data_IF_381480615285
#
_entry.id   IF_381480615285
#
_cell.length_a   1.000
_cell.length_b   1.000
_cell.length_c   1.000
_cell.angle_alpha   90.00
_cell.angle_beta   90.00
_cell.angle_gamma   90.00
#
_symmetry.space_group_name_H-M   'P 1'
#
loop_
_entity.id
_entity.type
_entity.pdbx_description
1 polymer ?
#
# COMPACT_ATOMS: atom_id res chain seq x y z
N UNK A 1 22.33 6.87 -5.78
CA UNK A 1 21.75 5.59 -5.49
C UNK A 1 20.99 5.66 -6.68
N UNK A 2 20.81 3.65 -7.14
CA UNK A 2 20.27 3.57 -8.26
C UNK A 2 18.28 4.21 -7.83
N UNK A 3 17.52 4.81 -8.57
CA UNK A 3 16.24 5.50 -8.38
C UNK A 3 15.77 4.10 -8.42
N UNK A 4 15.97 3.37 -9.71
CA UNK A 4 14.98 2.17 -10.01
C UNK A 4 15.11 1.44 -8.81
N UNK A 5 15.78 1.14 -7.72
CA UNK A 5 15.59 0.25 -6.58
C UNK A 5 14.17 0.80 -5.45
N UNK A 6 14.00 1.95 -6.08
CA UNK A 6 12.69 2.98 -5.21
C UNK A 6 11.86 1.95 -5.91
N UNK A 7 11.74 1.59 -7.28
CA UNK A 7 10.30 1.35 -8.13
C UNK A 7 9.48 -0.11 -6.37
N UNK A 8 9.82 -0.48 -6.38
CA UNK A 8 9.19 -1.38 -5.28
C UNK A 8 8.97 -0.98 -3.93
N UNK A 9 9.33 -0.20 -3.62
CA UNK A 9 8.91 0.52 -2.58
C UNK A 9 7.77 0.47 -2.11
N UNK A 10 6.72 1.28 -2.84
CA UNK A 10 5.46 1.09 -2.30
C UNK A 10 4.75 0.39 -2.35
N UNK A 11 5.12 -1.00 -2.58
CA UNK A 11 4.75 -1.97 -2.68
C UNK A 11 5.04 -2.69 -1.54
N UNK A 12 6.90 -3.25 -1.12
CA UNK A 12 6.92 -3.50 -0.42
C UNK A 12 6.96 -3.03 1.15
N UNK A 13 7.20 -1.85 1.57
CA UNK A 13 6.98 -1.34 2.68
C UNK A 13 5.84 -1.24 3.38
N UNK A 14 4.90 -2.02 3.22
CA UNK A 14 3.28 -1.60 3.72
C UNK A 14 2.88 -3.33 3.91
N UNK A 15 3.37 -4.10 3.06
CA UNK A 15 4.13 -5.30 2.93
C UNK A 15 4.74 -6.08 4.37
N UNK A 16 6.13 -5.72 3.85
CA UNK A 16 6.40 -5.31 5.34
C UNK A 16 6.23 -4.89 6.81
N UNK A 17 5.47 -3.72 5.99
CA UNK A 17 4.65 -3.08 8.03
C UNK A 17 3.81 -4.03 8.66
N UNK A 18 2.43 -4.25 7.36
CA UNK A 18 1.80 -5.48 7.94
C UNK A 18 2.29 -6.73 8.41
N UNK A 19 3.47 -6.95 8.43
CA UNK A 19 4.18 -8.70 8.54
C UNK A 19 4.91 -8.34 10.23
N UNK A 20 5.33 -7.02 10.33
CA UNK A 20 6.01 -6.45 11.44
C UNK A 20 4.53 -5.85 12.43
N UNK A 21 3.61 -5.53 11.85
CA UNK A 21 2.42 -5.51 12.99
C UNK A 21 2.07 -6.89 13.19
N UNK A 22 1.67 -7.66 12.69
CA UNK A 22 1.15 -9.13 13.02
C UNK A 22 2.23 -9.90 14.12
N UNK A 23 3.47 -9.82 13.54
CA UNK A 23 4.51 -10.06 14.57
C UNK A 23 4.84 -9.44 16.05
N UNK A 24 4.63 -8.21 15.89
CA UNK A 24 4.31 -7.50 17.14
C UNK A 24 3.22 -7.38 18.16
N UNK A 25 2.03 -8.31 17.66
CA UNK A 25 1.19 -8.81 18.01
C UNK A 25 0.05 -7.54 18.84
N UNK A 26 -0.27 -7.50 19.76
CA UNK A 26 -1.58 -7.14 20.55
C UNK A 26 -1.30 -5.88 20.64
N UNK A 27 0.22 -5.05 20.48
CA UNK A 27 0.71 -3.55 21.33
C UNK A 27 -0.61 -3.04 19.93
N UNK A 28 -1.30 -2.02 20.64
CA UNK A 28 -2.35 -1.28 19.64
C UNK A 28 -0.98 0.45 19.33
N UNK A 29 -0.62 0.44 20.46
CA UNK A 29 0.54 1.75 19.62
C UNK A 29 1.17 1.59 18.93
N UNK A 30 2.11 0.33 19.19
CA UNK A 30 3.08 -0.09 18.13
C UNK A 30 2.27 -0.47 16.53
N UNK A 31 0.79 -0.95 16.56
CA UNK A 31 0.44 -1.19 15.20
C UNK A 31 -0.05 0.24 14.80
N UNK A 32 -0.51 1.51 15.64
CA UNK A 32 -0.46 3.06 15.08
C UNK A 32 0.59 3.51 14.94
N UNK A 33 1.69 3.29 15.49
CA UNK A 33 3.01 3.70 14.77
C UNK A 33 3.44 3.07 13.79
N UNK A 34 3.87 1.87 13.86
CA UNK A 34 4.05 1.87 12.25
C UNK A 34 3.46 1.78 11.17
N UNK A 35 2.13 1.49 11.11
CA UNK A 35 0.95 2.11 10.45
C UNK A 35 1.38 3.56 9.74
N UNK A 36 0.95 4.44 10.74
CA UNK A 36 1.62 6.04 10.82
C UNK A 36 3.20 6.06 10.07
N UNK A 37 3.99 5.31 10.13
CA UNK A 37 5.22 5.60 10.16
C UNK A 37 5.39 4.99 8.21
N UNK A 38 5.11 3.56 8.13
CA UNK A 38 5.00 3.06 6.81
C UNK A 38 4.49 4.12 5.80
N UNK A 39 3.17 4.31 6.17
CA UNK A 39 1.98 5.15 5.06
C UNK A 39 3.20 6.90 5.12
N UNK A 40 3.57 7.40 5.95
CA UNK A 40 4.26 8.62 6.08
C UNK A 40 5.52 8.51 5.06
N UNK A 41 6.04 6.98 5.26
CA UNK A 41 7.68 6.59 3.76
C UNK A 41 6.76 6.16 2.99
N UNK A 42 5.35 6.35 2.49
CA UNK A 42 5.26 5.50 1.42
C UNK A 42 5.21 7.25 0.51
N UNK A 43 4.25 8.40 1.37
CA UNK A 43 4.42 9.47 0.43
C UNK A 43 5.58 9.63 0.42
N UNK A 44 6.61 9.73 1.03
CA UNK A 44 7.61 10.57 0.98
C UNK A 44 8.62 9.49 -0.39
N UNK A 45 8.11 8.35 -0.55
CA UNK A 45 8.85 7.56 -1.92
C UNK A 45 7.93 8.42 -3.45
N UNK A 46 6.98 8.13 -3.03
CA UNK A 46 5.86 8.21 -4.02
C UNK A 46 6.19 9.69 -4.72
N UNK A 47 6.81 10.58 -3.73
CA UNK A 47 7.08 12.01 -4.45
C UNK A 47 8.47 12.10 -5.00
N UNK A 48 9.38 11.43 -3.86
CA UNK A 48 10.59 10.80 -4.74
C UNK A 48 10.45 10.33 -6.13
N UNK A 49 9.73 9.40 -6.25
CA UNK A 49 9.42 8.53 -7.67
C UNK A 49 8.66 9.55 -8.93
N UNK A 50 8.31 10.07 -8.49
CA UNK A 50 7.01 11.68 -9.43
C UNK A 50 8.23 12.21 -9.44
N UNK A 51 9.52 12.92 -8.79
CA UNK A 51 10.17 13.68 -9.52
C UNK A 51 11.33 12.85 -10.30
N UNK A 52 11.31 11.94 -9.78
CA UNK A 52 12.18 11.18 -10.76
C UNK A 52 11.92 10.40 -12.19
N UNK A 53 10.40 10.21 -12.36
CA UNK A 53 9.48 9.75 -13.62
C UNK A 53 9.29 11.58 -14.30
N UNK A 54 9.56 12.79 -13.34
CA UNK A 54 9.10 13.93 -14.21
C UNK A 54 10.53 14.51 -15.02
N UNK A 55 11.78 13.90 -14.26
CA UNK A 55 13.05 14.21 -14.95
C UNK A 55 13.55 13.50 -16.12
N UNK A 56 13.37 12.18 -16.13
CA UNK A 56 13.30 10.81 -16.84
C UNK A 56 12.88 10.48 -17.79
N UNK A 57 11.56 10.81 -17.70
CA UNK A 57 10.28 10.71 -18.44
C UNK A 57 9.35 8.90 -18.01
N UNK A 58 10.46 8.19 -17.59
CA UNK A 58 9.92 7.09 -16.48
C UNK A 58 10.83 6.45 -15.96
N UNK A 59 10.71 5.27 -15.00
CA UNK A 59 11.40 4.69 -14.36
C UNK A 59 10.98 3.14 -14.56
N UNK A 60 11.76 2.79 -14.69
CA UNK A 60 11.67 0.83 -15.02
C UNK A 60 12.23 0.13 -14.41
N UNK A 61 11.90 -0.85 -13.60
CA UNK A 61 12.60 -1.81 -12.50
C UNK A 61 11.59 -2.68 -13.28
N UNK A 62 12.74 -3.97 -13.48
CA UNK A 62 12.57 -5.64 -13.50
C UNK A 62 12.58 -6.53 -12.50
N UNK A 63 11.50 -6.57 -11.59
CA UNK A 63 11.53 -7.78 -10.85
C UNK A 63 11.99 -8.93 -11.15
N UNK A 64 12.98 -9.29 -10.46
CA UNK A 64 13.71 -10.86 -10.43
C UNK A 64 15.14 -10.51 -11.48
N UNK A 65 15.18 -9.96 -12.25
CA UNK A 65 16.50 -9.96 -13.18
C UNK A 65 15.92 -10.70 -14.47
N UNK A 66 14.63 -11.28 -14.82
CA UNK A 66 14.08 -11.96 -16.01
C UNK A 66 13.71 -11.26 -17.13
N UNK A 67 13.97 -11.04 -18.18
CA UNK A 67 13.74 -10.33 -19.32
C UNK A 67 12.21 -10.72 -19.72
N UNK A 68 11.76 -9.26 -19.75
CA UNK A 68 10.20 -9.49 -20.55
C UNK A 68 10.44 -10.94 -21.56
N UNK A 69 9.17 -11.98 -21.73
CA UNK A 69 7.77 -11.52 -20.46
C UNK A 69 7.47 -12.12 -19.62
N UNK A 70 8.89 -12.77 -18.55
CA UNK A 70 9.13 -13.84 -17.67
C UNK A 70 9.25 -13.04 -16.58
N UNK A 71 9.66 -11.50 -16.60
CA UNK A 71 10.13 -10.71 -15.29
C UNK A 71 8.92 -9.94 -15.04
N UNK A 72 8.54 -9.73 -13.81
CA UNK A 72 7.47 -8.93 -13.39
C UNK A 72 8.22 -7.23 -13.82
N UNK A 73 7.48 -6.24 -14.85
CA UNK A 73 7.87 -4.71 -14.91
C UNK A 73 7.09 -3.96 -14.16
N UNK A 74 8.05 -3.73 -13.32
CA UNK A 74 7.21 -2.59 -13.00
C UNK A 74 7.72 -1.13 -13.37
N UNK A 75 6.74 -0.44 -13.34
CA UNK A 75 6.99 1.36 -14.23
C UNK A 75 6.16 2.53 -13.49
N UNK A 76 7.06 3.47 -13.45
CA UNK A 76 6.35 4.56 -13.18
C UNK A 76 6.68 5.40 -13.97
N UNK A 77 5.63 6.01 -14.67
CA UNK A 77 6.07 7.63 -15.32
C UNK A 77 5.00 8.62 -15.40
N UNK A 78 5.26 9.72 -15.14
CA UNK A 78 4.36 10.76 -14.46
C UNK A 78 2.87 10.77 -13.57
N UNK A 79 2.10 9.99 -14.78
CA UNK A 79 0.77 9.60 -14.42
C UNK A 79 0.60 9.01 -13.32
N UNK A 80 1.43 7.70 -13.25
CA UNK A 80 1.49 7.09 -12.05
C UNK A 80 2.23 7.41 -10.69
N UNK A 81 3.29 8.32 -10.83
CA UNK A 81 3.78 8.87 -9.81
C UNK A 81 2.46 10.04 -9.28
N UNK A 82 2.32 10.78 -10.24
CA UNK A 82 0.83 11.61 -9.66
C UNK A 82 -0.41 10.90 -8.69
N UNK A 83 -0.73 9.80 -9.73
CA UNK A 83 -1.95 8.43 -8.77
C UNK A 83 -1.28 8.02 -7.26
N UNK A 84 0.16 7.59 -7.37
CA UNK A 84 1.14 7.14 -6.31
C UNK A 84 0.86 7.87 -5.32
N UNK A 85 1.17 9.49 -5.61
CA UNK A 85 1.58 10.55 -4.64
C UNK A 85 0.06 10.73 -3.99
N UNK A 86 -1.17 10.77 -4.80
CA UNK A 86 -2.52 11.15 -4.25
C UNK A 86 -2.76 10.14 -3.55
N UNK A 87 -3.13 8.92 -3.68
CA UNK A 87 -3.64 8.00 -3.32
C UNK A 87 -2.63 7.49 -1.81
N UNK A 88 -1.72 7.79 -1.88
CA UNK A 88 -0.68 7.19 -0.32
C UNK A 88 -1.02 9.23 0.50
N UNK A 89 -0.96 9.60 0.06
CA UNK A 89 -1.75 10.81 0.80
C UNK A 89 -3.28 10.46 1.40
N UNK A 90 -4.12 10.27 0.96
CA UNK A 90 -5.20 10.06 1.11
C UNK A 90 -5.34 8.91 1.87
N UNK A 91 -4.55 7.39 1.59
CA UNK A 91 -4.70 6.19 2.41
C UNK A 91 -3.94 7.71 4.02
N UNK A 92 -2.64 7.80 3.97
CA UNK A 92 -2.23 8.25 5.22
C UNK A 92 -3.13 9.13 6.05
N UNK A 93 -4.12 9.93 4.95
CA UNK A 93 -5.17 10.63 5.66
C UNK A 93 -6.20 9.82 6.17
N UNK A 94 -6.62 9.10 6.02
CA UNK A 94 -7.86 8.41 6.38
C UNK A 94 -7.25 7.61 7.51
N UNK A 95 -5.99 6.56 7.69
CA UNK A 95 -5.23 5.99 8.62
C UNK A 95 -5.46 7.15 10.16
N UNK A 96 -5.01 8.55 9.91
CA UNK A 96 -4.66 9.73 10.98
C UNK A 96 -6.23 9.42 11.39
N UNK A 97 -7.34 9.96 10.58
CA UNK A 97 -8.65 9.96 11.07
C UNK A 97 -8.96 8.75 11.79
N UNK A 98 -8.72 7.46 11.31
CA UNK A 98 -9.34 6.28 12.08
C UNK A 98 -8.54 6.19 13.51
N UNK A 99 -7.47 6.51 13.28
CA UNK A 99 -6.45 6.39 14.24
C UNK A 99 -7.14 7.64 15.59
N UNK A 100 -7.10 8.92 15.27
CA UNK A 100 -7.67 9.92 15.99
C UNK A 100 -9.89 9.36 16.42
N UNK A 101 -10.47 8.63 15.82
CA UNK A 101 -12.00 8.29 15.94
C UNK A 101 -11.99 7.34 16.74
N UNK A 102 -11.07 6.19 16.88
CA UNK A 102 -11.25 4.74 17.69
C UNK A 102 -11.21 5.38 18.94
N UNK A 103 -12.11 5.67 19.90
CA UNK A 103 -12.29 5.34 21.18
C UNK A 103 -11.53 3.84 21.70
N UNK A 104 -10.77 3.95 22.55
CA UNK A 104 -10.27 2.63 22.92
C UNK A 104 -10.48 1.33 23.32
N UNK A 105 -12.18 1.22 22.89
CA UNK A 105 -12.68 -0.02 22.74
C UNK A 105 -12.83 -0.22 21.05
N UNK A 106 -12.63 0.42 20.08
CA UNK A 106 -13.52 0.17 18.69
C UNK A 106 -12.38 -0.14 17.87
N UNK A 107 -10.85 -0.42 17.85
CA UNK A 107 -9.70 -0.56 16.89
C UNK A 107 -10.32 -2.33 17.06
N UNK A 108 -10.48 -2.59 16.11
CA UNK A 108 -10.51 -4.41 15.74
C UNK A 108 -9.42 -5.01 15.27
N UNK A 109 -8.90 -5.92 16.07
CA UNK A 109 -7.80 -7.23 15.82
C UNK A 109 -7.93 -7.39 14.06
N UNK A 110 -6.79 -6.43 13.34
CA UNK A 110 -6.49 -6.93 12.04
C UNK A 110 -7.09 -5.82 11.23
N UNK A 111 -7.16 -4.71 11.66
CA UNK A 111 -7.95 -3.28 10.39
C UNK A 111 -6.01 -3.26 10.13
N UNK A 112 -5.52 -2.60 11.02
CA UNK A 112 -3.85 -1.75 10.79
C UNK A 112 -3.20 -2.57 9.59
N UNK A 113 -3.24 -4.23 9.84
CA UNK A 113 -1.83 -4.81 8.90
C UNK A 113 -3.24 -4.88 7.42
N UNK A 114 -4.33 -5.55 7.64
CA UNK A 114 -5.07 -5.15 6.41
C UNK A 114 -5.17 -3.77 5.45
N UNK A 115 -5.55 -3.25 6.07
CA UNK A 115 -5.11 -1.81 6.07
C UNK A 115 -3.95 -0.82 4.76
N UNK A 116 -2.48 -1.74 5.54
CA UNK A 116 -1.62 -1.81 4.77
C UNK A 116 -1.50 -2.85 3.52
N UNK A 117 -1.82 -3.91 3.51
CA UNK A 117 -2.21 -4.59 3.04
C UNK A 117 -3.18 -4.18 1.47
N UNK A 118 -4.23 -3.06 1.69
CA UNK A 118 -4.76 -2.80 0.81
C UNK A 118 -3.65 -1.05 0.10
N UNK A 119 -3.19 -0.71 1.03
CA UNK A 119 -2.02 0.15 0.45
C UNK A 119 -1.39 -0.39 -0.53
N UNK A 120 -0.96 -1.68 -0.11
CA UNK A 120 0.35 -2.18 -1.05
C UNK A 120 -0.72 -2.62 -2.55
N UNK A 121 -1.73 -2.95 -2.58
CA UNK A 121 -2.80 -3.52 -3.61
C UNK A 121 -2.77 -2.04 -4.79
N UNK A 122 -3.15 -0.77 -3.77
CA UNK A 122 -3.50 -0.16 -4.52
C UNK A 122 -2.29 0.90 -5.22
N UNK A 123 -1.25 0.70 -4.06
CA UNK A 123 0.39 1.03 -5.13
C UNK A 123 0.52 0.16 -6.13
N UNK A 124 0.73 -1.15 -6.08
CA UNK A 124 1.38 -2.21 -6.81
C UNK A 124 0.01 -1.77 -8.10
N UNK A 125 -0.79 -1.85 -8.23
CA UNK A 125 -1.85 -1.46 -9.73
C UNK A 125 -1.56 -0.32 -10.21
N UNK A 126 -0.95 0.61 -9.89
CA UNK A 126 -0.49 2.05 -10.55
C UNK A 126 1.04 1.64 -11.20
N UNK A 127 1.44 0.90 -10.39
CA UNK A 127 2.75 0.55 -10.96
C UNK A 127 3.37 -0.38 -11.50
N UNK A 128 2.64 -1.08 -12.00
CA UNK A 128 2.48 -2.52 -12.42
C UNK A 128 2.66 -2.17 -14.16
N UNK A 129 3.30 -2.87 -14.66
CA UNK A 129 3.59 -2.84 -16.72
C UNK A 129 2.71 -3.59 -17.22
N UNK A 130 2.37 -4.70 -16.53
CA UNK A 130 1.90 -5.97 -17.16
C UNK A 130 0.34 -6.02 -16.48
N UNK A 131 -0.48 -6.67 -17.71
CA UNK A 131 -1.82 -7.26 -17.06
C UNK A 131 -2.24 -8.03 -16.10
N UNK A 132 -0.96 -9.00 -16.10
CA UNK A 132 -1.27 -10.04 -15.18
C UNK A 132 -0.95 -9.91 -13.60
N UNK A 133 -0.17 -8.94 -13.65
CA UNK A 133 0.22 -8.48 -11.98
C UNK A 133 -0.69 -6.97 -12.26
N UNK A 134 -1.19 -6.41 -12.59
CA UNK A 134 -2.66 -5.65 -12.48
C UNK A 134 -3.85 -6.54 -11.85
N UNK A 135 -4.03 -7.76 -12.61
CA UNK A 135 -4.98 -8.38 -11.88
C UNK A 135 -4.76 -8.71 -10.29
N UNK A 136 -3.40 -9.59 -10.56
CA UNK A 136 -2.93 -9.88 -9.12
C UNK A 136 -3.47 -8.59 -8.08
N UNK A 137 -2.76 -7.36 -8.42
CA UNK A 137 -3.02 -6.21 -7.54
C UNK A 137 -4.57 -5.63 -7.12
N UNK A 138 -5.18 -5.92 -8.19
CA UNK A 138 -6.47 -5.95 -7.82
C UNK A 138 -7.56 -7.41 -6.95
N UNK A 139 -7.01 -8.56 -7.06
CA UNK A 139 -7.52 -9.35 -6.09
C UNK A 139 -7.10 -9.32 -4.15
N UNK A 140 -5.81 -8.34 -4.70
CA UNK A 140 -5.07 -7.85 -3.19
C UNK A 140 -6.08 -6.89 -2.72
N UNK A 141 -6.04 -6.24 -3.21
CA UNK A 141 -7.07 -5.00 -2.92
C UNK A 141 -8.46 -5.32 -2.64
N UNK A 142 -9.03 -5.79 -3.61
CA UNK A 142 -10.70 -6.49 -3.24
C UNK A 142 -10.54 -7.80 -1.81
N UNK A 143 -9.51 -8.47 -1.73
CA UNK A 143 -9.25 -9.24 -0.55
C UNK A 143 -9.22 -8.80 0.90
N UNK A 144 -8.33 -7.86 0.96
CA UNK A 144 -8.73 -6.34 1.61
C UNK A 144 -9.24 -5.52 2.25
N UNK A 145 -9.52 -5.08 1.15
CA UNK A 145 -10.95 -4.34 1.08
C UNK A 145 -12.48 -5.49 1.87
N UNK A 146 -12.59 -6.40 1.19
CA UNK A 146 -13.52 -7.32 1.76
C UNK A 146 -13.16 -7.65 3.11
N UNK A 147 -12.11 -7.90 3.24
CA UNK A 147 -12.15 -8.22 5.08
C UNK A 147 -12.73 -7.01 5.76
N UNK A 148 -11.64 -5.56 5.09
CA UNK A 148 -12.10 -4.52 5.78
C UNK A 148 -13.27 -3.92 6.59
N UNK A 149 -14.22 -4.56 5.06
CA UNK A 149 -15.72 -4.13 5.53
C UNK A 149 -16.52 -5.31 6.48
N UNK A 150 -16.02 -6.45 6.32
CA UNK A 150 -16.53 -7.19 7.61
C UNK A 150 -15.87 -6.85 8.94
N UNK A 151 -14.86 -6.76 9.21
CA UNK A 151 -14.53 -6.07 10.05
C UNK A 151 -15.46 -4.89 10.99
N UNK A 152 -15.58 -4.00 10.24
CA UNK A 152 -16.77 -2.94 10.28
C UNK A 152 -18.47 -3.23 10.75
N UNK A 153 -18.86 -4.55 10.10
CA UNK A 153 -20.07 -5.20 9.87
C UNK A 153 -20.39 -5.64 11.71
N UNK A 154 -21.86 -4.68 12.03
CA UNK A 154 -22.61 -5.26 13.43
C UNK A 154 -23.07 -6.60 12.26
N UNK A 155 -22.85 -7.72 13.14
CA UNK A 155 -23.89 -9.11 13.05
C UNK A 155 -25.30 -8.81 12.02
N UNK A 156 -25.96 -7.70 12.56
CA UNK A 156 -26.91 -7.62 11.81
C UNK A 156 -27.15 -7.18 10.70
N UNK A 157 -25.95 -6.20 10.24
CA UNK A 157 -25.41 -6.04 8.32
C UNK A 157 -25.16 -7.37 7.36
N UNK A 158 -24.44 -8.17 7.98
CA UNK A 158 -24.50 -9.26 7.06
C UNK A 158 -25.05 -10.28 6.96
N UNK A 159 -26.83 -10.16 7.16
CA UNK A 159 -27.62 -11.12 7.04
C UNK A 159 -28.73 -10.51 5.95
N UNK A 160 -27.72 -9.38 5.45
CA UNK A 160 -29.56 -8.91 4.50
C UNK A 160 -28.67 -8.67 3.34
#
# INVERSE_FOLDING_TARGET
MNTASLVPLPIVLPLFGAALIVVLGRSRVAQRVVSLAVLAAMVVVSVALLIEADREGHVVQVAGGWSAPLGIALVVDRLAGIMLVVSTIVLLAVMVYAVGEASQGQERVGFHPLYLVLAAGVSASFITGDLFNLFVAFEMMLAASYVLITLGGRPDQVRS
#
